data_IF_371609295222
#
_entry.id   IF_371609295222
#
_cell.length_a   1.000
_cell.length_b   1.000
_cell.length_c   1.000
_cell.angle_alpha   90.00
_cell.angle_beta   90.00
_cell.angle_gamma   90.00
#
_symmetry.space_group_name_H-M   'P 1'
#
loop_
_entity.id
_entity.type
_entity.pdbx_description
1 polymer ?
#
# COMPACT_ATOMS: atom_id res chain seq x y z
N UNK A 1 -15.08 -16.90 -10.20
CA UNK A 1 -13.59 -16.88 -9.78
C UNK A 1 -12.68 -18.06 -9.78
N UNK A 2 -12.48 -18.78 -10.37
CA UNK A 2 -11.89 -20.23 -10.52
C UNK A 2 -10.37 -19.89 -9.25
N UNK A 3 -10.89 -21.26 -8.56
CA UNK A 3 -9.82 -21.45 -7.62
C UNK A 3 -9.31 -22.69 -8.29
N UNK A 4 -7.76 -22.44 -8.85
CA UNK A 4 -7.16 -23.15 -9.83
C UNK A 4 -5.34 -22.73 -9.80
N UNK A 5 -4.90 -21.95 -9.19
CA UNK A 5 -3.25 -22.16 -9.22
C UNK A 5 -2.71 -22.13 -7.77
N UNK A 6 -2.37 -23.42 -7.51
CA UNK A 6 -1.45 -23.53 -5.97
C UNK A 6 -0.14 -23.12 -6.50
N UNK A 7 -0.17 -21.59 -7.18
CA UNK A 7 1.37 -21.06 -7.64
C UNK A 7 1.59 -19.76 -6.54
N UNK A 8 2.18 -19.73 -5.72
CA UNK A 8 2.42 -18.25 -5.05
C UNK A 8 2.41 -17.21 -6.08
N UNK A 9 1.67 -15.92 -6.13
CA UNK A 9 1.99 -14.91 -6.80
C UNK A 9 3.36 -14.17 -7.17
N UNK A 10 4.29 -14.23 -5.65
CA UNK A 10 5.22 -14.04 -5.87
C UNK A 10 6.68 -15.36 -5.52
N UNK A 11 7.24 -15.74 -6.62
CA UNK A 11 8.28 -16.77 -6.11
C UNK A 11 9.67 -16.02 -6.14
N UNK A 12 11.30 -16.53 -5.71
CA UNK A 12 12.03 -16.23 -6.45
C UNK A 12 12.59 -17.22 -7.25
N UNK A 13 13.26 -17.20 -8.37
CA UNK A 13 13.61 -17.66 -9.69
C UNK A 13 14.47 -19.09 -9.07
N UNK A 14 15.05 -18.92 -8.54
CA UNK A 14 16.56 -19.93 -8.02
C UNK A 14 16.13 -20.48 -6.83
N UNK A 15 14.61 -20.47 -6.37
CA UNK A 15 14.30 -21.13 -5.28
C UNK A 15 13.51 -22.62 -5.31
N UNK A 16 13.62 -23.82 -5.38
CA UNK A 16 12.87 -24.47 -5.72
C UNK A 16 11.92 -25.07 -4.74
N UNK A 17 12.04 -24.93 -3.48
CA UNK A 17 11.33 -25.28 -2.09
C UNK A 17 10.63 -23.62 -1.71
N UNK A 18 10.30 -23.11 -2.46
CA UNK A 18 9.25 -22.25 -1.66
C UNK A 18 8.47 -22.62 -0.66
N UNK A 19 8.27 -23.61 -0.16
CA UNK A 19 7.27 -23.71 0.90
C UNK A 19 7.48 -23.49 2.61
N UNK A 20 8.12 -21.81 2.51
CA UNK A 20 8.49 -21.15 4.14
C UNK A 20 7.33 -21.01 4.64
N UNK A 21 7.44 -20.62 5.87
CA UNK A 21 6.30 -19.30 6.68
C UNK A 21 6.22 -18.27 5.79
N UNK A 22 5.23 -17.33 5.83
CA UNK A 22 4.87 -16.48 5.09
C UNK A 22 5.92 -15.05 5.88
N UNK A 23 5.98 -15.78 7.09
CA UNK A 23 6.89 -14.48 7.80
C UNK A 23 8.53 -14.18 6.84
N UNK A 24 8.79 -15.59 6.68
CA UNK A 24 10.24 -15.67 5.93
C UNK A 24 10.58 -15.65 4.31
N UNK A 25 8.98 -15.84 3.72
CA UNK A 25 8.91 -15.65 2.65
C UNK A 25 9.10 -13.73 2.51
N UNK A 26 8.45 -12.84 3.33
CA UNK A 26 8.41 -11.04 3.96
C UNK A 26 9.49 -11.18 3.84
N UNK A 27 10.23 -11.96 5.09
CA UNK A 27 11.55 -11.29 5.25
C UNK A 27 12.57 -11.60 4.44
N UNK A 28 12.58 -12.29 2.98
CA UNK A 28 13.14 -12.29 2.01
C UNK A 28 12.99 -11.77 0.75
N UNK A 29 12.23 -11.22 0.71
CA UNK A 29 12.14 -9.80 -0.14
C UNK A 29 11.87 -8.86 0.43
N UNK A 30 11.86 -8.40 1.70
CA UNK A 30 12.96 -7.23 2.91
C UNK A 30 13.92 -7.27 2.19
N UNK A 31 14.88 -8.38 2.81
CA UNK A 31 16.24 -8.09 2.43
C UNK A 31 16.78 -8.47 1.11
N UNK A 32 16.06 -8.78 0.41
CA UNK A 32 16.20 -8.64 -1.32
C UNK A 32 16.36 -6.93 -1.52
N UNK A 33 15.24 -6.44 -1.51
CA UNK A 33 15.13 -4.87 -1.17
C UNK A 33 15.96 -3.66 -0.75
N UNK A 34 16.56 -4.40 0.50
CA UNK A 34 17.21 -3.52 1.17
C UNK A 34 18.62 -3.48 0.44
N UNK A 35 18.94 -4.46 0.51
CA UNK A 35 20.00 -4.49 -0.71
C UNK A 35 20.14 -3.85 -2.10
N UNK A 36 19.15 -3.98 -2.56
CA UNK A 36 19.01 -2.78 -3.67
C UNK A 36 19.02 -1.37 -3.48
N UNK A 37 18.52 -1.23 -2.24
CA UNK A 37 18.68 0.42 -1.52
C UNK A 37 20.10 0.69 -1.19
N UNK A 38 20.74 -0.04 -1.06
CA UNK A 38 21.81 0.06 -0.47
C UNK A 38 23.02 0.11 -1.62
N UNK A 39 22.41 -0.33 -2.94
CA UNK A 39 23.46 -0.47 -4.40
C UNK A 39 23.06 1.30 -4.59
N UNK A 40 22.12 1.47 -4.36
CA UNK A 40 21.54 2.46 -5.52
C UNK A 40 21.64 3.91 -4.42
N UNK A 41 22.47 4.06 -3.18
CA UNK A 41 21.85 5.03 -2.31
C UNK A 41 20.79 5.25 -1.65
N UNK A 42 19.37 4.75 -1.70
CA UNK A 42 18.22 5.17 -1.36
C UNK A 42 18.23 4.63 0.14
N UNK A 43 17.43 6.10 0.57
CA UNK A 43 17.62 6.40 2.19
C UNK A 43 16.66 4.80 2.38
N UNK A 44 17.81 4.56 3.69
CA UNK A 44 16.67 3.71 4.73
C UNK A 44 15.34 3.93 5.01
N UNK A 45 14.97 4.92 4.96
CA UNK A 45 13.47 5.30 5.77
C UNK A 45 12.49 4.74 4.22
N UNK A 46 13.15 4.48 3.36
CA UNK A 46 11.92 3.60 1.97
C UNK A 46 12.12 2.37 2.24
N UNK A 47 11.55 2.00 2.92
CA UNK A 47 10.70 0.45 2.87
C UNK A 47 10.38 -0.08 1.89
N UNK A 48 10.36 -1.33 1.85
CA UNK A 48 8.96 -2.42 1.02
C UNK A 48 7.50 -1.92 0.94
N UNK A 49 7.40 -1.31 2.64
CA UNK A 49 6.07 -0.96 2.71
C UNK A 49 5.89 0.09 2.45
N UNK A 50 6.95 1.42 1.91
CA UNK A 50 6.28 2.57 1.36
C UNK A 50 5.61 2.62 -0.38
N UNK A 51 5.83 1.49 -1.05
CA UNK A 51 5.36 1.19 -2.06
C UNK A 51 3.61 1.18 -1.58
N UNK A 52 3.50 0.09 -0.66
CA UNK A 52 1.98 0.11 -0.28
C UNK A 52 1.48 1.95 0.04
N UNK A 53 2.31 2.16 1.15
CA UNK A 53 1.91 3.51 1.07
C UNK A 53 1.31 4.47 -0.16
N UNK A 54 2.27 4.42 -0.87
CA UNK A 54 2.13 5.28 -2.31
C UNK A 54 1.36 5.06 -3.19
N UNK A 55 0.79 3.95 -3.02
CA UNK A 55 -0.33 2.86 -4.18
C UNK A 55 -1.61 3.22 -3.82
N UNK A 56 -1.60 3.24 -1.51
CA UNK A 56 -2.58 3.12 -1.62
C UNK A 56 -3.03 4.53 -2.13
N UNK A 57 -2.26 5.86 -1.44
CA UNK A 57 -2.39 7.13 -1.61
C UNK A 57 -3.03 7.64 -3.27
N UNK A 58 -2.36 6.89 -4.42
CA UNK A 58 -2.54 7.17 -5.34
C UNK A 58 -4.04 7.25 -5.51
N UNK A 59 -4.07 5.60 -5.06
CA UNK A 59 -5.82 5.58 -5.42
C UNK A 59 -7.22 5.96 -4.74
N UNK A 60 -6.65 6.78 -3.56
CA UNK A 60 -7.09 7.32 -2.45
C UNK A 60 -7.40 8.92 -3.57
N UNK A 61 -6.43 9.21 -4.07
CA UNK A 61 -6.73 10.81 -4.83
C UNK A 61 -7.44 10.49 -5.92
N UNK A 62 -7.41 9.17 -6.79
CA UNK A 62 -8.70 8.89 -7.91
C UNK A 62 -10.00 8.44 -7.43
N UNK A 63 -9.89 8.22 -6.46
CA UNK A 63 -11.27 7.90 -5.78
C UNK A 63 -11.82 9.21 -5.28
N UNK A 64 -11.56 9.96 -5.19
CA UNK A 64 -11.35 11.31 -4.64
C UNK A 64 -12.23 12.20 -5.67
N UNK A 65 -12.11 12.05 -7.14
CA UNK A 65 -12.25 12.88 -7.54
C UNK A 65 -13.55 12.45 -7.99
N UNK A 66 -14.44 11.50 -7.60
CA UNK A 66 -15.59 11.21 -7.69
C UNK A 66 -16.46 10.84 -6.30
N UNK A 67 -16.27 10.27 -5.71
CA UNK A 67 -16.52 9.41 -4.47
C UNK A 67 -16.17 10.70 -3.17
N UNK A 68 -16.91 10.75 -2.25
CA UNK A 68 -16.61 11.66 -0.72
C UNK A 68 -15.36 10.97 0.07
N UNK A 69 -14.97 11.34 0.96
CA UNK A 69 -13.84 10.93 1.75
C UNK A 69 -14.17 9.59 2.41
N UNK A 70 -15.82 9.68 2.70
CA UNK A 70 -16.36 8.03 3.40
C UNK A 70 -16.27 6.77 2.54
N UNK A 71 -16.48 7.15 1.69
CA UNK A 71 -17.14 5.88 0.98
C UNK A 71 -15.64 5.47 -0.03
N UNK A 72 -14.45 6.90 -0.19
CA UNK A 72 -13.01 6.50 -1.15
C UNK A 72 -12.84 5.62 0.09
N UNK A 73 -12.97 5.65 1.63
CA UNK A 73 -12.26 5.19 2.92
C UNK A 73 -12.29 3.66 2.60
N UNK A 74 -13.78 3.39 2.82
CA UNK A 74 -14.73 1.81 2.75
C UNK A 74 -14.29 1.24 1.09
N UNK A 75 -14.17 1.88 0.51
CA UNK A 75 -13.53 0.81 -1.19
C UNK A 75 -12.28 0.71 -0.98
N UNK A 76 -11.08 1.98 -0.25
CA UNK A 76 -10.19 1.45 0.18
C UNK A 76 -9.52 0.40 1.29
N UNK A 77 -10.59 0.04 2.35
CA UNK A 77 -10.79 -0.83 2.98
C UNK A 77 -11.14 -2.47 2.14
N UNK A 78 -11.73 -2.40 1.34
CA UNK A 78 -12.01 -3.47 0.60
C UNK A 78 -10.53 -4.07 -0.09
N UNK A 79 -10.54 -2.89 -1.05
CA UNK A 79 -9.38 -3.13 -1.82
C UNK A 79 -8.24 -3.72 -1.28
N UNK A 80 -7.99 -3.12 -0.28
CA UNK A 80 -6.34 -3.43 0.82
C UNK A 80 -6.33 -4.19 1.53
N UNK A 81 -7.58 -4.52 2.49
CA UNK A 81 -7.91 -5.47 3.12
C UNK A 81 -7.10 -5.20 5.14
N UNK A 82 -7.64 -3.41 5.19
CA UNK A 82 -7.22 -2.53 6.33
C UNK A 82 -8.25 -2.48 6.76
N UNK A 83 -8.15 -2.45 7.90
CA UNK A 83 -9.25 -1.27 8.50
C UNK A 83 -8.86 -0.08 8.04
N UNK A 84 -10.28 0.78 8.49
CA UNK A 84 -10.04 2.30 7.99
C UNK A 84 -9.15 2.86 8.32
N UNK A 85 -9.01 2.61 10.03
CA UNK A 85 -7.96 3.52 10.55
C UNK A 85 -6.53 3.56 10.35
N UNK A 86 -6.22 2.72 9.29
CA UNK A 86 -4.81 2.27 8.69
C UNK A 86 -5.13 3.54 7.86
N UNK A 87 -5.66 3.70 7.03
CA UNK A 87 -5.84 4.40 5.46
C UNK A 87 -6.10 5.44 6.39
N UNK A 88 -6.36 5.96 7.20
CA UNK A 88 -6.68 7.37 7.70
C UNK A 88 -5.24 7.88 8.07
N UNK A 89 -4.38 7.12 8.55
CA UNK A 89 -2.85 7.41 9.01
C UNK A 89 -1.92 7.34 7.67
N UNK A 90 -2.40 6.60 6.40
CA UNK A 90 -1.88 6.84 4.91
C UNK A 90 -2.03 8.48 4.57
N UNK A 91 -3.23 8.49 4.77
CA UNK A 91 -3.75 9.99 4.28
C UNK A 91 -3.12 11.18 4.75
N UNK A 92 -3.18 11.45 6.07
CA UNK A 92 -3.47 12.02 6.61
C UNK A 92 -1.54 12.45 7.06
N UNK A 93 -0.67 11.21 7.34
CA UNK A 93 0.79 11.34 6.84
C UNK A 93 1.41 11.92 6.11
N UNK A 94 0.61 12.04 4.96
CA UNK A 94 1.24 12.47 3.16
C UNK A 94 0.29 13.62 3.24
N UNK A 95 -0.31 14.63 4.17
CA UNK A 95 -0.68 15.52 3.76
C UNK A 95 -1.92 16.11 2.24
N UNK A 96 -2.02 14.76 1.67
CA UNK A 96 -2.54 14.44 0.17
C UNK A 96 -3.67 15.12 0.25
N UNK A 97 -4.61 15.59 1.18
CA UNK A 97 -5.91 16.21 1.10
C UNK A 97 -6.12 17.27 1.56
N UNK A 98 -6.18 18.27 0.90
CA UNK A 98 -6.98 19.50 1.34
C UNK A 98 -7.87 20.04 1.96
N UNK A 99 -8.60 20.77 3.05
CA UNK A 99 -9.48 20.76 3.09
C UNK A 99 -10.68 21.06 2.02
N UNK A 100 -11.91 20.58 2.91
CA UNK A 100 -13.08 21.40 1.29
C UNK A 100 -12.85 22.69 1.78
N UNK A 101 -14.03 23.59 0.74
CA UNK A 101 -13.67 24.64 0.77
C UNK A 101 -15.33 25.01 1.65
N UNK A 102 -14.87 25.63 3.01
CA UNK A 102 -16.71 25.99 3.44
C UNK A 102 -17.00 27.00 3.42
N UNK A 103 -16.15 28.11 2.82
CA UNK A 103 -16.86 29.42 2.70
C UNK A 103 -17.83 29.77 2.53
N UNK A 104 -18.87 29.08 1.98
CA UNK A 104 -20.60 29.17 1.82
C UNK A 104 -20.72 28.84 2.51
N UNK A 105 -20.57 28.16 3.51
CA UNK A 105 -21.33 28.35 4.74
C UNK A 105 -21.21 29.75 5.90
N UNK A 106 -20.65 30.48 5.66
CA UNK A 106 -20.35 31.92 6.12
C UNK A 106 -20.77 32.90 5.57
N UNK A 107 -21.70 32.57 4.63
CA UNK A 107 -22.81 33.83 4.28
C UNK A 107 -24.25 33.96 4.79
#
# INVERSE_FOLDING_TARGET
MQKGKTGFLFKPDKIENWDLPEEDKRKYFTRRFSRFRDKFEISKDFKLYSFRHTYITKIYLELRKSLSKHETIQQLSLITGHESKAIYNYIRVNDVELPEDYSSFLE
#
